data_IF_958228151612
#
_entry.id   IF_958228151612
#
_cell.length_a   1.000
_cell.length_b   1.000
_cell.length_c   1.000
_cell.angle_alpha   90.00
_cell.angle_beta   90.00
_cell.angle_gamma   90.00
#
_symmetry.space_group_name_H-M   'P 1'
#
loop_
_entity.id
_entity.type
_entity.pdbx_description
1 polymer ?
#
# COMPACT_ATOMS: atom_id res chain seq x y z
N UNK A 1 47.95 12.50 4.49
CA UNK A 1 46.47 12.87 3.73
C UNK A 1 45.74 11.56 3.67
N UNK A 2 45.33 11.37 5.07
CA UNK A 2 44.56 9.81 5.36
C UNK A 2 43.48 10.31 4.91
N UNK A 3 42.56 10.22 3.50
CA UNK A 3 41.03 9.86 2.98
C UNK A 3 40.28 9.40 3.95
N UNK A 4 39.58 9.97 4.71
CA UNK A 4 38.30 9.79 5.42
C UNK A 4 37.50 8.87 4.03
N UNK A 5 37.21 7.59 4.36
CA UNK A 5 36.11 7.00 3.42
C UNK A 5 35.47 6.44 4.76
N UNK A 6 34.34 7.61 5.22
CA UNK A 6 33.32 7.07 5.96
C UNK A 6 32.69 6.22 4.96
N UNK A 7 32.66 4.58 5.24
CA UNK A 7 32.22 3.78 4.61
C UNK A 7 30.44 3.79 5.54
N UNK A 8 29.94 4.60 4.67
CA UNK A 8 28.41 4.17 5.07
C UNK A 8 27.79 3.08 5.19
N UNK A 9 27.37 2.82 6.71
CA UNK A 9 27.45 1.40 7.50
C UNK A 9 26.52 1.19 7.32
N UNK A 10 25.61 0.32 5.89
CA UNK A 10 24.47 0.30 5.75
C UNK A 10 23.76 -0.85 7.12
N UNK A 11 22.75 0.28 7.39
CA UNK A 11 21.73 -1.06 8.18
C UNK A 11 21.63 -2.60 8.16
N UNK A 12 22.62 -3.47 8.64
CA UNK A 12 22.59 -4.93 8.24
C UNK A 12 21.02 -5.44 8.71
N UNK A 13 20.76 -4.43 9.41
CA UNK A 13 19.03 -4.95 10.08
C UNK A 13 17.89 -5.00 9.53
N UNK A 14 17.93 -3.70 8.55
CA UNK A 14 16.98 -3.38 7.55
C UNK A 14 16.81 -4.09 6.52
N UNK A 15 18.01 -4.69 5.61
CA UNK A 15 17.96 -5.63 4.75
C UNK A 15 18.03 -6.73 4.90
N UNK A 16 18.24 -7.18 6.01
CA UNK A 16 17.81 -8.63 6.74
C UNK A 16 16.41 -8.59 7.25
N UNK A 17 16.00 -7.77 7.52
CA UNK A 17 13.85 -7.59 7.38
C UNK A 17 13.78 -7.99 6.37
N UNK A 18 14.14 -6.81 5.17
CA UNK A 18 13.69 -7.18 3.74
C UNK A 18 13.74 -8.90 3.10
N UNK A 19 14.48 -8.90 3.18
CA UNK A 19 15.28 -10.45 2.79
C UNK A 19 14.01 -11.24 3.94
N UNK A 20 13.98 -11.23 4.76
CA UNK A 20 13.20 -12.33 5.71
C UNK A 20 11.26 -11.99 5.55
N UNK A 21 11.26 -11.01 5.16
CA UNK A 21 9.74 -10.61 4.79
C UNK A 21 9.79 -11.36 3.50
N UNK A 22 10.74 -10.23 2.59
CA UNK A 22 10.59 -11.48 0.78
C UNK A 22 10.49 -13.27 0.98
N UNK A 23 11.21 -13.87 1.80
CA UNK A 23 11.09 -15.00 2.12
C UNK A 23 9.93 -15.42 2.42
N UNK A 24 8.96 -15.17 3.64
CA UNK A 24 8.01 -15.27 3.87
C UNK A 24 7.00 -15.25 3.14
N UNK A 25 6.67 -13.84 2.26
CA UNK A 25 6.07 -13.85 1.35
C UNK A 25 6.22 -15.14 0.20
N UNK A 26 7.15 -15.41 -0.04
CA UNK A 26 7.41 -16.44 -1.15
C UNK A 26 7.16 -17.85 -0.54
N UNK A 27 6.94 -18.02 0.99
CA UNK A 27 6.91 -19.73 1.50
C UNK A 27 5.40 -19.58 1.35
N UNK A 28 4.87 -18.18 1.71
CA UNK A 28 2.97 -18.25 1.55
C UNK A 28 2.40 -18.37 0.84
N UNK A 29 2.98 -18.01 -0.68
CA UNK A 29 2.42 -17.74 -2.09
C UNK A 29 2.79 -19.35 -2.31
N UNK A 30 4.03 -20.02 -1.77
CA UNK A 30 4.36 -21.26 -2.53
C UNK A 30 3.19 -22.27 -1.77
N UNK A 31 2.79 -22.24 -0.94
CA UNK A 31 1.91 -23.03 -0.07
C UNK A 31 0.40 -23.23 -0.47
N UNK A 32 -0.23 -22.39 -1.30
CA UNK A 32 -1.16 -22.19 -1.69
C UNK A 32 -1.02 -22.06 -3.42
N UNK A 33 -0.22 -22.42 -4.34
CA UNK A 33 0.45 -22.92 -5.38
C UNK A 33 0.29 -21.77 -6.49
N UNK A 34 0.39 -20.44 -6.12
CA UNK A 34 0.23 -18.52 -6.14
C UNK A 34 2.23 -18.43 -6.51
N UNK A 35 2.21 -17.95 -7.79
CA UNK A 35 3.99 -17.30 -7.74
C UNK A 35 3.96 -15.95 -6.74
N UNK A 36 5.10 -15.93 -6.04
CA UNK A 36 5.63 -14.76 -5.36
C UNK A 36 5.57 -13.52 -5.74
N UNK A 37 5.96 -13.42 -7.01
CA UNK A 37 5.63 -11.91 -7.23
C UNK A 37 4.02 -11.50 -7.83
N UNK A 38 2.99 -12.41 -7.77
CA UNK A 38 1.90 -11.81 -7.87
C UNK A 38 1.21 -11.26 -6.51
N UNK A 39 2.54 -10.86 -5.62
CA UNK A 39 2.10 -10.46 -4.06
C UNK A 39 3.04 -9.14 -3.84
N UNK A 40 2.74 -7.76 -4.18
CA UNK A 40 3.04 -6.64 -3.89
C UNK A 40 3.28 -6.35 -2.67
N UNK A 41 4.86 -5.84 -2.02
CA UNK A 41 4.77 -5.45 -0.96
C UNK A 41 5.10 -3.97 -0.70
N UNK A 42 3.86 -3.65 0.16
CA UNK A 42 3.82 -2.25 0.66
C UNK A 42 4.58 -1.89 2.02
N UNK A 43 5.50 -1.03 1.56
CA UNK A 43 6.63 -0.85 2.93
C UNK A 43 6.23 1.00 3.67
N UNK A 44 5.26 0.29 4.60
CA UNK A 44 4.71 1.07 5.39
C UNK A 44 5.75 1.55 6.21
N UNK A 45 5.79 3.11 6.14
CA UNK A 45 6.84 4.26 6.25
C UNK A 45 6.18 5.24 7.78
N UNK A 46 5.32 4.90 7.96
CA UNK A 46 5.03 5.93 9.25
C UNK A 46 5.82 6.44 10.64
N UNK A 47 6.52 7.18 10.78
CA UNK A 47 7.21 7.32 11.75
C UNK A 47 8.96 6.75 11.39
N UNK A 48 8.83 6.63 10.01
CA UNK A 48 9.95 5.83 9.53
C UNK A 48 10.70 7.61 8.66
N UNK A 49 11.79 7.24 9.23
CA UNK A 49 13.02 8.89 9.15
C UNK A 49 13.13 8.36 7.43
N UNK A 50 13.74 9.81 6.81
CA UNK A 50 14.08 9.37 5.38
C UNK A 50 14.98 8.78 4.57
N UNK A 51 15.96 8.69 5.66
CA UNK A 51 17.31 7.66 5.48
C UNK A 51 17.29 6.63 5.57
N UNK A 52 16.50 5.64 6.55
CA UNK A 52 15.32 4.58 6.02
C UNK A 52 15.30 4.56 5.07
N UNK A 53 14.13 5.33 5.04
CA UNK A 53 13.47 5.06 3.33
C UNK A 53 14.12 5.28 2.23
N UNK A 54 15.10 5.89 2.39
CA UNK A 54 16.10 5.84 1.25
C UNK A 54 16.97 4.47 1.27
N UNK A 55 17.62 4.04 2.27
CA UNK A 55 18.26 2.72 2.65
C UNK A 55 17.09 1.39 1.72
N UNK A 56 15.69 2.09 2.27
CA UNK A 56 15.12 0.46 1.53
C UNK A 56 14.75 1.00 -0.12
N UNK A 57 14.73 2.07 -0.55
CA UNK A 57 14.92 2.11 -1.95
C UNK A 57 16.00 1.80 -2.48
N UNK A 58 17.23 2.02 -2.13
CA UNK A 58 18.62 1.60 -2.77
C UNK A 58 18.46 -0.09 -2.29
N UNK A 59 18.06 -0.89 -1.80
CA UNK A 59 17.40 -2.09 -1.34
C UNK A 59 16.89 -2.81 -2.85
N UNK A 60 15.84 -1.62 -2.97
CA UNK A 60 15.12 -2.58 -4.35
C UNK A 60 13.25 -2.19 -3.61
N UNK A 61 12.84 -2.00 -2.61
CA UNK A 61 11.63 -1.50 -2.01
C UNK A 61 11.66 -0.28 -3.10
N UNK A 62 9.64 -0.50 -3.39
CA UNK A 62 9.49 0.85 -4.52
C UNK A 62 8.36 1.05 -4.36
N UNK A 63 7.42 0.39 -3.39
CA UNK A 63 6.29 0.52 -2.81
C UNK A 63 6.14 0.99 -1.64
N UNK A 64 5.97 2.04 -1.36
CA UNK A 64 5.79 3.31 0.10
C UNK A 64 4.36 3.47 0.57
N UNK A 65 3.95 2.98 1.67
CA UNK A 65 2.67 3.33 2.75
C UNK A 65 2.91 4.36 3.29
N UNK A 66 2.11 5.13 3.31
CA UNK A 66 2.05 6.43 4.84
C UNK A 66 0.67 6.67 4.95
N UNK A 67 0.56 6.76 6.58
CA UNK A 67 -1.25 6.51 7.17
C UNK A 67 -1.38 8.18 7.15
N UNK A 68 -0.83 9.29 7.35
CA UNK A 68 -1.69 10.66 6.91
C UNK A 68 -1.08 11.41 6.13
N UNK A 69 -1.42 12.25 5.24
CA UNK A 69 -1.43 12.82 4.01
C UNK A 69 -0.33 14.23 4.56
N UNK A 70 -0.64 14.82 6.00
CA UNK A 70 0.44 16.01 6.06
C UNK A 70 2.15 15.49 6.38
N UNK A 71 2.18 14.43 6.92
CA UNK A 71 3.81 13.66 7.64
C UNK A 71 4.37 13.03 6.22
N UNK A 72 2.98 12.57 5.04
CA UNK A 72 3.53 11.96 3.61
C UNK A 72 4.13 13.09 2.79
N UNK A 73 3.65 14.65 2.48
CA UNK A 73 3.85 15.61 2.25
C UNK A 73 5.11 16.12 2.29
N UNK A 74 5.73 16.08 3.70
CA UNK A 74 6.88 16.50 4.25
C UNK A 74 7.65 15.72 4.15
N UNK A 75 7.73 14.31 3.97
CA UNK A 75 8.59 13.47 3.71
C UNK A 75 9.05 12.97 2.23
N UNK A 76 7.73 12.81 1.52
CA UNK A 76 7.80 13.10 -0.23
C UNK A 76 8.66 13.72 -0.84
N UNK A 77 8.41 15.42 -0.34
CA UNK A 77 8.87 16.34 -0.15
C UNK A 77 10.67 16.48 -0.13
N UNK A 78 10.66 15.95 0.87
CA UNK A 78 12.22 16.28 1.08
C UNK A 78 13.08 14.62 0.17
N UNK A 79 12.28 13.81 0.66
CA UNK A 79 13.20 12.62 -0.56
C UNK A 79 13.25 12.98 -1.61
N UNK A 80 12.08 13.56 -2.51
CA UNK A 80 12.44 13.67 -3.88
C UNK A 80 13.82 15.50 -3.87
N UNK A 81 13.89 16.07 -3.24
CA UNK A 81 14.91 17.08 -3.26
C UNK A 81 16.36 16.11 -3.15
N UNK A 82 16.15 15.14 -2.41
CA UNK A 82 17.44 14.40 -2.04
C UNK A 82 18.03 13.37 -3.41
N UNK A 83 16.52 12.71 -4.12
CA UNK A 83 16.88 12.29 -5.21
C UNK A 83 16.64 12.50 -6.26
N UNK A 84 17.33 13.80 -6.31
CA UNK A 84 17.83 14.60 -7.71
C UNK A 84 18.52 15.12 -7.67
N UNK A 85 19.69 14.95 -8.66
CA UNK A 85 19.37 14.59 -10.15
C UNK A 85 18.15 13.43 -10.48
N UNK A 86 17.51 13.38 -11.50
CA UNK A 86 16.69 11.89 -11.86
C UNK A 86 18.28 11.29 -12.39
N UNK A 87 18.01 9.84 -12.01
CA UNK A 87 19.23 9.08 -12.97
C UNK A 87 19.42 9.38 -14.23
N UNK A 88 20.40 9.35 -14.94
CA UNK A 88 20.72 9.66 -16.42
C UNK A 88 19.96 8.90 -17.30
N UNK A 89 19.45 9.05 -18.04
CA UNK A 89 18.57 8.52 -18.97
C UNK A 89 19.19 6.90 -19.48
N UNK A 90 20.72 6.75 -19.54
CA UNK A 90 21.16 5.76 -20.22
C UNK A 90 22.02 5.49 -19.74
N UNK A 91 21.99 3.83 -18.31
CA UNK A 91 22.98 3.32 -18.30
C UNK A 91 21.86 1.48 -18.95
N UNK A 92 22.37 0.76 -19.84
CA UNK A 92 21.87 0.07 -20.19
C UNK A 92 22.76 -0.95 -19.21
N UNK A 93 21.07 -1.42 -18.40
CA UNK A 93 21.92 -2.47 -16.80
C UNK A 93 21.75 -1.91 -15.52
N UNK A 94 21.51 -0.40 -15.23
CA UNK A 94 21.72 0.19 -14.48
C UNK A 94 20.07 0.53 -14.35
N UNK A 95 19.31 0.59 -13.35
CA UNK A 95 18.33 1.16 -12.75
C UNK A 95 17.24 1.87 -13.34
N UNK A 96 17.11 1.06 -14.31
CA UNK A 96 16.17 0.90 -15.14
C UNK A 96 14.62 1.58 -14.88
N UNK A 97 14.46 3.29 -14.44
CA UNK A 97 13.26 4.13 -14.53
C UNK A 97 12.14 3.44 -13.40
N UNK A 98 12.77 2.79 -12.46
CA UNK A 98 11.61 2.38 -11.79
C UNK A 98 11.27 3.09 -10.54
N UNK A 99 9.85 4.07 -10.88
CA UNK A 99 9.23 4.56 -10.50
C UNK A 99 9.03 4.25 -8.63
N UNK A 100 8.52 4.84 -7.81
CA UNK A 100 8.35 4.94 -6.61
C UNK A 100 7.03 5.24 -6.41
N UNK A 101 6.46 4.13 -5.82
CA UNK A 101 5.03 4.44 -5.97
C UNK A 101 4.30 4.50 -4.32
N UNK A 102 3.62 5.98 -4.05
CA UNK A 102 3.54 6.35 -2.58
C UNK A 102 1.51 5.96 -2.97
N UNK A 103 1.56 5.08 -1.65
CA UNK A 103 0.00 4.56 -1.63
C UNK A 103 -0.31 5.24 -0.05
N UNK A 104 -1.64 5.39 -0.07
CA UNK A 104 -2.51 5.85 1.15
C UNK A 104 -2.59 5.04 1.74
N UNK A 105 -2.84 4.46 2.61
CA UNK A 105 -3.34 3.29 3.74
C UNK A 105 -3.68 3.69 5.26
N UNK A 106 -3.92 5.01 5.55
CA UNK A 106 -4.62 5.54 6.48
C UNK A 106 -5.64 6.54 6.18
N UNK A 107 -6.75 6.48 7.28
CA UNK A 107 -8.13 7.44 6.81
C UNK A 107 -7.47 8.64 6.25
N UNK A 108 -8.49 8.59 5.39
CA UNK A 108 -8.62 9.89 4.54
C UNK A 108 -9.48 10.73 5.07
N UNK A 109 -9.41 12.11 5.11
CA UNK A 109 -10.24 13.26 5.36
C UNK A 109 -10.87 13.80 3.80
N UNK A 110 -12.19 14.33 3.79
CA UNK A 110 -11.92 15.07 2.57
C UNK A 110 -11.94 15.98 2.50
N UNK A 111 -11.51 17.01 3.72
CA UNK A 111 -10.70 17.89 3.23
C UNK A 111 -9.21 18.17 2.86
N UNK A 112 -8.70 16.81 2.97
CA UNK A 112 -7.53 16.61 2.39
C UNK A 112 -7.11 15.57 1.54
N UNK A 113 -8.36 15.26 0.50
CA UNK A 113 -8.63 14.71 -0.88
C UNK A 113 -7.96 15.52 -1.80
N UNK A 114 -7.65 16.51 -1.62
CA UNK A 114 -6.86 17.78 -2.98
C UNK A 114 -5.25 17.52 -2.61
N UNK A 115 -4.69 17.78 -1.58
CA UNK A 115 -2.99 16.93 -1.35
C UNK A 115 -2.93 15.95 -1.55
N UNK A 116 -4.13 14.47 -1.23
CA UNK A 116 -3.98 13.37 -1.31
C UNK A 116 -3.45 13.08 -2.89
N UNK A 117 -4.33 13.26 -3.68
CA UNK A 117 -4.27 13.05 -5.10
C UNK A 117 -3.04 13.59 -5.89
N UNK A 118 -2.65 14.71 -5.27
CA UNK A 118 -1.39 15.56 -5.67
C UNK A 118 0.06 14.56 -4.99
N UNK A 119 0.04 13.72 -4.00
CA UNK A 119 0.90 12.76 -3.59
C UNK A 119 1.22 11.54 -3.44
N UNK A 120 -0.11 10.74 -3.98
CA UNK A 120 -0.31 9.71 -3.83
C UNK A 120 -1.09 8.86 -5.30
N UNK A 121 -0.16 8.02 -5.43
CA UNK A 121 -0.44 6.80 -6.95
C UNK A 121 -1.34 6.14 -6.04
N UNK A 122 -1.89 5.60 -5.22
CA UNK A 122 -2.68 4.90 -4.78
C UNK A 122 -3.73 4.64 -3.79
N UNK A 123 -4.31 5.33 -3.58
CA UNK A 123 -5.32 5.53 -1.99
C UNK A 123 -6.40 4.26 -2.03
N UNK A 124 -5.90 3.32 -1.04
CA UNK A 124 -6.53 2.19 -0.28
C UNK A 124 -7.85 2.56 0.74
N UNK A 125 -7.90 3.74 0.80
CA UNK A 125 -8.82 4.14 1.92
C UNK A 125 -9.85 4.78 1.49
N UNK A 126 -11.07 4.15 0.43
CA UNK A 126 -11.32 5.04 -0.17
C UNK A 126 -12.92 4.17 0.64
N UNK A 127 -14.28 5.24 1.27
CA UNK A 127 -15.03 4.39 2.28
C UNK A 127 -16.53 4.62 2.11
N UNK A 128 -16.17 5.82 0.97
CA UNK A 128 -17.79 6.77 0.80
C UNK A 128 -17.79 7.91 -0.35
N UNK A 129 -19.12 7.81 -1.24
CA UNK A 129 -19.47 8.23 -2.26
C UNK A 129 -19.19 10.14 -2.22
N UNK A 130 -19.02 10.48 -0.78
CA UNK A 130 -18.74 11.28 -1.07
C UNK A 130 -17.12 11.52 -0.77
N UNK A 131 -16.50 10.82 -0.36
CA UNK A 131 -14.80 10.38 -0.49
C UNK A 131 -14.29 10.45 -2.06
N UNK A 132 -15.06 9.89 -2.60
CA UNK A 132 -14.78 9.76 -3.63
C UNK A 132 -15.05 11.03 -4.66
N UNK A 133 -16.14 11.34 -4.45
CA UNK A 133 -16.59 12.56 -5.57
C UNK A 133 -15.21 13.80 -5.25
N UNK A 134 -15.07 13.91 -3.88
CA UNK A 134 -14.22 14.91 -4.00
C UNK A 134 -12.76 13.86 -4.53
N UNK A 135 -11.93 12.82 -4.36
CA UNK A 135 -11.11 12.60 -4.71
C UNK A 135 -11.73 13.06 -6.78
N UNK A 136 -12.49 12.30 -7.11
CA UNK A 136 -12.97 12.09 -8.31
C UNK A 136 -12.48 14.12 -9.04
N UNK A 137 -12.92 14.80 -8.12
CA UNK A 137 -12.55 16.46 -8.62
C UNK A 137 -11.77 16.76 -8.51
N UNK A 138 -11.01 16.62 -7.85
CA UNK A 138 -9.24 17.19 -7.38
C UNK A 138 -8.37 16.37 -8.44
N UNK A 139 -9.10 15.00 -8.91
CA UNK A 139 -7.85 14.22 -9.86
C UNK A 139 -8.43 14.83 -11.24
N UNK A 140 -9.68 15.75 -11.70
CA UNK A 140 -9.77 15.98 -12.99
C UNK A 140 -9.13 17.42 -12.41
N UNK A 141 -9.11 18.17 -11.61
CA UNK A 141 -8.33 19.75 -11.72
C UNK A 141 -6.67 19.32 -11.77
N UNK A 142 -6.20 17.95 -11.42
CA UNK A 142 -4.91 18.29 -11.50
C UNK A 142 -4.59 16.85 -13.03
N UNK A 143 -5.91 17.49 -14.00
CA UNK A 143 -5.59 15.96 -15.29
C UNK A 143 -4.77 14.52 -14.90
N UNK A 144 -5.35 14.12 -14.04
CA UNK A 144 -4.78 12.90 -13.26
C UNK A 144 -6.11 11.80 -13.63
N UNK A 145 -5.97 10.53 -12.95
CA UNK A 145 -6.73 9.54 -13.04
C UNK A 145 -6.32 8.93 -11.74
N UNK A 146 -6.90 9.02 -10.57
CA UNK A 146 -6.34 8.40 -9.43
C UNK A 146 -6.82 7.28 -8.95
N UNK A 147 -5.86 6.30 -8.92
CA UNK A 147 -5.82 4.98 -8.72
C UNK A 147 -6.44 4.83 -7.31
N UNK A 148 -7.96 4.07 -6.98
CA UNK A 148 -8.22 4.17 -5.24
C UNK A 148 -8.71 2.09 -5.32
N UNK A 149 -8.70 1.51 -3.80
CA UNK A 149 -9.28 0.86 -3.61
C UNK A 149 -10.78 0.77 -2.76
N UNK A 150 -11.55 -0.01 -2.48
CA UNK A 150 -12.74 0.51 -1.33
C UNK A 150 -12.07 -0.39 -0.10
N UNK A 151 -11.85 0.54 0.62
CA UNK A 151 -11.98 -0.05 2.06
C UNK A 151 -13.22 -0.23 2.60
N UNK A 152 -13.42 -2.03 2.86
CA UNK A 152 -14.55 -2.57 3.22
C UNK A 152 -14.81 -2.59 4.95
N UNK A 153 -15.49 -2.35 5.78
CA UNK A 153 -15.39 -2.71 7.16
C UNK A 153 -16.03 -3.79 7.17
N UNK A 154 -15.21 -4.96 7.44
CA UNK A 154 -15.64 -6.66 8.22
C UNK A 154 -16.05 -7.16 9.51
N UNK A 155 -15.26 -6.04 10.66
CA UNK A 155 -15.79 -5.97 11.42
C UNK A 155 -16.49 -5.14 12.07
N UNK A 156 -17.24 -5.82 13.27
CA UNK A 156 -17.71 -4.95 14.61
C UNK A 156 -17.79 -3.57 15.00
N UNK A 157 -16.03 -3.88 15.41
CA UNK A 157 -15.45 -2.67 16.08
C UNK A 157 -16.25 -1.21 15.30
N UNK A 158 -16.43 -0.60 16.57
CA UNK A 158 -17.41 1.43 16.29
C UNK A 158 -16.10 2.12 15.77
N UNK A 159 -14.56 1.81 15.84
CA UNK A 159 -13.47 2.44 15.44
C UNK A 159 -13.08 2.41 14.37
N UNK A 160 -13.40 1.30 13.39
CA UNK A 160 -13.13 1.07 12.12
C UNK A 160 -13.46 1.91 11.02
N UNK A 161 -12.31 2.47 10.53
CA UNK A 161 -13.45 3.08 9.04
C UNK A 161 -13.57 1.78 7.82
N UNK A 162 -14.23 2.52 6.85
CA UNK A 162 -14.55 1.40 6.04
C UNK A 162 -15.85 1.54 5.31
N UNK A 163 -16.50 1.32 4.71
CA UNK A 163 -17.87 1.05 4.02
C UNK A 163 -18.38 -0.18 4.59
N UNK A 164 -19.36 -0.64 5.18
CA UNK A 164 -20.21 -1.84 5.55
C UNK A 164 -20.10 -2.51 4.09
N UNK A 165 -20.17 -3.77 4.09
CA UNK A 165 -20.47 -4.71 3.01
C UNK A 165 -21.24 -4.40 2.77
N UNK A 166 -22.70 -4.39 3.38
CA UNK A 166 -23.95 -4.32 2.44
C UNK A 166 -24.33 -2.69 1.54
N UNK A 167 -23.60 -1.61 2.06
CA UNK A 167 -23.39 -0.41 0.62
C UNK A 167 -22.05 -0.99 -0.23
N UNK A 168 -21.49 -1.56 0.14
CA UNK A 168 -20.43 -1.95 -1.23
C UNK A 168 -20.93 -1.67 -2.55
N UNK A 169 -21.67 -2.59 -3.26
CA UNK A 169 -22.29 -2.42 -4.40
C UNK A 169 -22.47 -0.83 -5.07
N UNK A 170 -23.32 -0.21 -3.76
CA UNK A 170 -23.37 1.36 -4.18
C UNK A 170 -22.86 2.19 -4.59
N UNK A 171 -21.44 1.95 -3.19
CA UNK A 171 -20.47 2.59 -3.49
C UNK A 171 -19.36 2.22 -4.97
N UNK A 172 -19.73 0.48 -5.18
CA UNK A 172 -19.08 0.53 -6.56
C UNK A 172 -19.78 1.31 -7.89
N UNK A 173 -20.99 1.09 -7.38
CA UNK A 173 -21.63 1.84 -8.71
C UNK A 173 -21.52 3.41 -9.09
N UNK A 174 -21.51 3.96 -7.60
CA UNK A 174 -21.12 5.60 -8.13
C UNK A 174 -19.61 5.69 -8.63
N UNK A 175 -18.42 4.93 -8.35
CA UNK A 175 -17.32 5.00 -8.51
C UNK A 175 -17.26 5.10 -10.27
N UNK A 176 -18.14 3.59 -10.70
CA UNK A 176 -18.01 3.46 -12.04
C UNK A 176 -18.17 4.65 -13.15
N UNK A 177 -18.91 5.33 -13.08
CA UNK A 177 -19.86 6.46 -13.39
C UNK A 177 -18.71 8.02 -13.26
N UNK A 178 -17.30 7.70 -12.34
CA UNK A 178 -16.19 8.79 -12.19
C UNK A 178 -14.96 8.36 -13.22
N UNK A 179 -14.84 9.74 -14.02
CA UNK A 179 -14.01 9.68 -15.16
C UNK A 179 -12.71 9.56 -14.95
N UNK A 180 -12.57 10.20 -13.78
CA UNK A 180 -10.80 10.74 -13.25
C UNK A 180 -10.49 9.59 -11.75
N UNK A 181 -11.29 8.70 -11.65
CA UNK A 181 -10.86 7.48 -10.76
C UNK A 181 -10.86 6.53 -11.55
N UNK A 182 -10.06 5.22 -11.28
CA UNK A 182 -9.53 3.87 -11.54
C UNK A 182 -9.49 3.28 -10.00
N UNK A 183 -10.82 2.29 -10.23
CA UNK A 183 -11.42 1.13 -9.54
C UNK A 183 -10.22 0.46 -9.33
N UNK A 184 -9.80 -0.23 -8.71
CA UNK A 184 -8.39 -1.42 -8.60
C UNK A 184 -8.77 -2.71 -7.96
N UNK A 185 -9.43 -2.14 -6.85
CA UNK A 185 -9.77 -3.47 -5.83
C UNK A 185 -9.93 -3.17 -4.22
N UNK A 186 -9.88 -3.97 -3.60
CA UNK A 186 -10.86 -3.87 -2.41
C UNK A 186 -9.20 -4.09 -1.25
N UNK A 187 -9.55 -3.14 -0.06
CA UNK A 187 -8.91 -3.48 0.99
C UNK A 187 -9.66 -3.64 2.33
N UNK A 188 -9.06 -4.23 2.93
CA UNK A 188 -9.59 -3.95 4.88
C UNK A 188 -8.46 -4.01 5.61
N UNK A 189 -8.83 -3.93 6.87
CA UNK A 189 -8.08 -3.62 7.91
C UNK A 189 -8.94 -5.47 8.94
N UNK A 190 -8.59 -6.43 9.18
CA UNK A 190 -8.79 -7.01 10.66
C UNK A 190 -8.34 -6.21 12.12
N UNK A 191 -9.35 -6.95 13.07
CA UNK A 191 -9.02 -6.80 14.43
C UNK A 191 -7.34 -7.62 14.61
N UNK A 192 -7.06 -6.83 15.58
CA UNK A 192 -5.84 -7.79 16.08
C UNK A 192 -5.50 -8.79 16.64
N UNK A 193 -5.47 -10.08 16.39
CA UNK A 193 -5.62 -11.05 17.07
C UNK A 193 -4.06 -11.69 17.59
N UNK A 194 -3.95 -12.18 18.87
CA UNK A 194 -2.91 -12.73 19.11
C UNK A 194 -2.46 -14.44 18.43
N UNK A 195 -3.74 -15.15 18.01
CA UNK A 195 -3.44 -16.41 16.91
C UNK A 195 -3.89 -15.32 15.40
N UNK A 196 -2.78 -15.30 14.59
CA UNK A 196 -3.15 -14.75 12.85
C UNK A 196 -4.40 -15.55 12.35
N UNK A 197 -4.72 -17.31 12.33
CA UNK A 197 -5.48 -17.44 12.23
C UNK A 197 -6.48 -16.76 11.98
N UNK A 198 -6.95 -16.36 13.28
CA UNK A 198 -8.23 -15.43 13.62
C UNK A 198 -8.59 -14.38 12.26
N UNK A 199 -7.69 -14.27 11.65
CA UNK A 199 -8.06 -13.38 11.13
C UNK A 199 -8.30 -13.84 9.35
N UNK A 200 -7.93 -15.07 9.14
CA UNK A 200 -8.55 -16.05 7.78
C UNK A 200 -9.65 -15.13 7.57
N UNK A 201 -10.33 -15.81 8.28
CA UNK A 201 -12.11 -15.38 8.25
C UNK A 201 -12.40 -14.48 7.10
N UNK A 202 -11.92 -13.28 7.57
CA UNK A 202 -12.08 -11.84 7.31
C UNK A 202 -11.69 -11.47 5.72
N UNK A 203 -10.37 -12.00 5.94
CA UNK A 203 -9.50 -11.77 4.41
C UNK A 203 -10.29 -12.86 3.59
N UNK A 204 -10.36 -14.28 3.99
CA UNK A 204 -12.11 -15.22 2.54
C UNK A 204 -13.11 -14.02 2.32
N UNK A 205 -13.70 -13.68 3.38
CA UNK A 205 -14.53 -13.02 3.03
C UNK A 205 -14.92 -11.49 2.19
N UNK A 206 -13.66 -10.49 2.62
CA UNK A 206 -12.89 -9.78 1.11
C UNK A 206 -12.91 -10.24 -0.16
N UNK A 207 -11.86 -11.55 -0.34
CA UNK A 207 -12.10 -12.29 -1.57
C UNK A 207 -13.51 -12.36 -2.11
N UNK A 208 -14.29 -13.19 -1.25
CA UNK A 208 -15.40 -13.49 -1.59
C UNK A 208 -16.35 -12.29 -1.99
N UNK A 209 -16.52 -11.06 -1.26
CA UNK A 209 -17.01 -10.01 -1.87
C UNK A 209 -16.02 -9.46 -2.99
N UNK A 210 -14.93 -9.86 -3.26
CA UNK A 210 -14.14 -9.21 -4.37
C UNK A 210 -14.84 -10.24 -5.80
N UNK A 211 -14.64 -11.42 -5.72
CA UNK A 211 -15.60 -12.27 -6.51
C UNK A 211 -16.99 -12.25 -6.82
N UNK A 212 -17.74 -12.00 -6.06
CA UNK A 212 -19.18 -11.53 -6.07
C UNK A 212 -19.36 -9.82 -7.36
N UNK A 213 -18.07 -9.27 -6.96
CA UNK A 213 -18.41 -7.97 -7.21
C UNK A 213 -17.98 -8.07 -9.17
N UNK A 214 -16.81 -8.58 -9.20
CA UNK A 214 -16.34 -9.45 -10.47
C UNK A 214 -17.36 -10.26 -11.29
N UNK A 215 -18.05 -11.09 -10.64
CA UNK A 215 -18.89 -12.06 -11.56
C UNK A 215 -20.40 -10.79 -12.13
N UNK A 216 -20.42 -9.60 -11.37
CA UNK A 216 -21.03 -8.25 -11.48
C UNK A 216 -20.66 -7.75 -12.54
N UNK A 217 -19.47 -7.84 -13.27
CA UNK A 217 -18.79 -6.95 -14.35
C UNK A 217 -17.91 -6.40 -13.79
N UNK A 218 -17.73 -5.75 -12.31
CA UNK A 218 -16.39 -5.10 -12.18
C UNK A 218 -14.93 -5.95 -12.38
N UNK A 219 -14.01 -4.57 -12.72
CA UNK A 219 -12.51 -5.23 -12.62
C UNK A 219 -12.39 -4.87 -11.08
N UNK A 220 -11.62 -5.98 -10.30
CA UNK A 220 -10.92 -5.88 -8.94
C UNK A 220 -10.01 -6.41 -8.74
N UNK A 221 -8.98 -6.80 -9.56
CA UNK A 221 -7.64 -7.17 -9.65
C UNK A 221 -6.84 -7.51 -8.56
N UNK A 222 -6.74 -6.02 -7.11
CA UNK A 222 -6.53 -5.55 -6.17
C UNK A 222 -7.19 -6.38 -5.17
N UNK A 223 -6.08 -6.94 -4.25
CA UNK A 223 -7.04 -7.22 -2.73
C UNK A 223 -5.36 -6.68 -1.54
N UNK A 224 -6.15 -5.49 -0.80
CA UNK A 224 -4.98 -4.92 0.03
C UNK A 224 -5.24 -5.62 0.97
N UNK A 225 -4.74 -6.61 1.57
CA UNK A 225 -4.90 -6.93 3.31
C UNK A 225 -3.72 -7.84 3.96
N UNK A 226 -3.76 -7.77 5.41
CA UNK A 226 -2.58 -8.57 5.70
C UNK A 226 -1.22 -7.54 6.55
N UNK A 227 -0.91 -7.53 7.35
CA UNK A 227 0.15 -6.73 8.44
C UNK A 227 1.25 -7.48 8.87
N UNK A 228 2.33 -6.40 9.00
CA UNK A 228 3.32 -7.41 9.75
C UNK A 228 3.23 -9.19 10.56
N UNK A 229 1.86 -9.06 11.65
CA UNK A 229 1.37 -10.43 12.19
C UNK A 229 0.44 -11.50 11.33
N UNK A 230 -0.27 -11.02 10.22
CA UNK A 230 -1.02 -11.67 9.79
C UNK A 230 -0.84 -12.20 7.67
N UNK A 231 0.30 -11.74 7.34
CA UNK A 231 0.22 -11.75 6.05
C UNK A 231 0.36 -12.19 5.31
N UNK A 232 0.64 -13.39 5.59
CA UNK A 232 0.84 -14.76 5.82
C UNK A 232 -0.21 -15.46 5.26
N UNK A 233 -1.24 -15.42 6.12
CA UNK A 233 -2.81 -16.09 6.18
C UNK A 233 -3.24 -14.74 4.97
N UNK A 234 -3.52 -13.77 4.77
CA UNK A 234 -3.65 -13.40 3.92
C UNK A 234 -3.31 -13.53 2.54
N UNK A 235 -2.15 -14.11 2.32
CA UNK A 235 -1.79 -14.23 0.94
C UNK A 235 -2.27 -15.69 0.50
N UNK A 236 -2.53 -16.06 1.63
CA UNK A 236 -3.11 -17.48 1.57
C UNK A 236 -4.25 -17.39 0.93
N UNK A 237 -4.92 -16.65 1.47
CA UNK A 237 -6.58 -16.17 1.36
C UNK A 237 -6.68 -14.89 -0.32
N UNK A 238 -5.59 -14.96 -0.73
CA UNK A 238 -5.45 -14.37 -2.18
C UNK A 238 -5.07 -12.44 -1.92
N UNK A 239 -4.61 -12.50 -1.06
CA UNK A 239 -3.74 -11.28 -1.23
C UNK A 239 -2.83 -10.67 -2.12
N UNK A 240 -3.16 -9.67 -2.70
CA UNK A 240 -2.17 -9.32 -4.01
C UNK A 240 -1.24 -8.29 -3.39
N UNK A 241 -1.82 -7.52 -2.26
CA UNK A 241 -0.85 -6.64 -1.76
C UNK A 241 -0.66 -6.31 -0.21
N UNK A 242 0.52 -6.89 0.39
CA UNK A 242 0.48 -6.94 1.87
C UNK A 242 1.33 -5.28 2.87
N UNK A 243 0.82 -5.05 3.76
CA UNK A 243 1.60 -3.57 4.54
C UNK A 243 2.16 -3.98 5.63
N UNK A 244 3.66 -4.32 5.13
CA UNK A 244 4.56 -4.30 6.50
C UNK A 244 4.79 -2.86 6.46
N UNK A 245 4.91 -2.98 8.12
CA UNK A 245 5.85 -1.82 8.65
C UNK A 245 6.87 -2.11 9.90
N UNK A 246 6.26 -2.70 10.85
CA UNK A 246 7.50 -3.01 11.70
C UNK A 246 8.26 -3.84 11.49
N UNK A 247 7.84 -5.25 10.55
CA UNK A 247 8.55 -6.40 10.31
C UNK A 247 9.91 -5.77 9.19
N UNK A 248 9.62 -4.85 9.12
CA UNK A 248 11.27 -3.67 7.87
C UNK A 248 11.49 -2.58 8.24
N UNK A 249 10.87 -2.24 9.32
CA UNK A 249 11.64 -1.11 10.08
C UNK A 249 12.12 -0.72 11.47
N UNK A 250 11.79 -1.96 12.26
CA UNK A 250 11.88 -2.28 13.71
C UNK A 250 13.41 -2.25 14.01
N UNK A 251 13.67 -1.78 14.74
CA UNK A 251 15.34 -2.08 15.22
C UNK A 251 15.22 -3.33 15.89
N UNK A 252 16.33 -4.91 15.37
CA UNK A 252 16.36 -5.70 16.44
C UNK A 252 16.48 -5.16 18.00
N UNK A 253 15.98 -5.60 19.02
CA UNK A 253 15.48 -5.74 20.40
C UNK A 253 16.99 -6.09 20.82
#
# INVERSE_FOLDING_TARGET
MINNIKSEMIDTTLVENIKTIYRRISHAAMRVERHPGDVKLVAVTKTVDTERIKEAIDWGLRIFGESRVQEAKEKISNLKSQLNPPPPPFIKGGWGGFLIEWHLVGHLQKNKAKIAVQLFDLIHCLDSIGLAAELNKHAESAEKIQRVLVQVKLSEEKIKHGIPKEDLKRLLDAIAEMKNLELEGLMTMTPFFDNPEMARSYFRELRDLRDKAEKSGYKLPELSMGMTHDFEIAIEEGATMVRIGTGIFAHSS
#
